data_IF_067532985727
#
_entry.id   IF_067532985727
#
_cell.length_a   1.000
_cell.length_b   1.000
_cell.length_c   1.000
_cell.angle_alpha   90.00
_cell.angle_beta   90.00
_cell.angle_gamma   90.00
#
_symmetry.space_group_name_H-M   'P 1'
#
loop_
_entity.id
_entity.type
_entity.pdbx_description
1 polymer ?
#
# COMPACT_ATOMS: atom_id res chain seq x y z
N UNK A 1 12.72 3.71 25.15
CA UNK A 1 11.55 4.54 24.92
C UNK A 1 10.87 3.43 24.51
N UNK A 2 9.59 3.47 23.64
CA UNK A 2 8.53 2.42 23.61
C UNK A 2 8.63 2.99 21.98
N UNK A 3 8.83 2.16 21.13
CA UNK A 3 8.92 1.96 19.59
C UNK A 3 8.07 3.29 18.98
N UNK A 4 6.37 3.23 19.55
CA UNK A 4 5.59 3.98 18.84
C UNK A 4 6.57 5.64 19.02
N UNK A 5 6.93 5.67 20.33
CA UNK A 5 7.07 6.62 20.61
C UNK A 5 8.16 7.41 19.82
N UNK A 6 9.21 6.81 19.51
CA UNK A 6 10.71 6.85 18.34
C UNK A 6 10.07 7.22 17.15
N UNK A 7 8.98 6.14 16.57
CA UNK A 7 8.28 6.62 15.30
C UNK A 7 7.69 7.91 15.14
N UNK A 8 7.29 8.47 16.39
CA UNK A 8 6.31 9.38 16.08
C UNK A 8 7.44 10.52 16.61
N UNK A 9 8.69 10.84 17.01
CA UNK A 9 9.80 11.50 16.74
C UNK A 9 10.26 11.78 15.33
N UNK A 10 10.56 10.36 15.40
CA UNK A 10 11.26 10.72 13.67
C UNK A 10 9.78 10.93 12.63
N UNK A 11 8.59 10.98 12.45
CA UNK A 11 7.72 11.38 11.82
C UNK A 11 7.26 13.28 12.12
N UNK A 12 8.09 13.72 12.69
CA UNK A 12 8.36 15.29 13.34
C UNK A 12 8.99 15.40 12.46
N UNK A 13 10.08 14.66 12.12
CA UNK A 13 11.53 15.06 11.53
C UNK A 13 11.41 15.13 9.90
N UNK A 14 10.23 13.52 9.46
CA UNK A 14 10.35 13.37 8.55
C UNK A 14 8.72 13.74 7.80
N UNK A 15 8.39 15.23 8.17
CA UNK A 15 6.96 15.54 7.33
C UNK A 15 6.65 15.25 6.05
N UNK A 16 5.34 15.27 5.80
CA UNK A 16 4.23 15.13 4.68
C UNK A 16 5.18 16.20 3.67
N UNK A 17 5.67 15.21 2.18
CA UNK A 17 6.22 16.70 1.79
C UNK A 17 5.33 17.29 1.29
N UNK A 18 5.48 18.51 0.97
CA UNK A 18 4.43 19.70 0.47
C UNK A 18 4.44 19.66 -0.76
N UNK A 19 3.01 19.88 -1.13
CA UNK A 19 2.77 20.18 -3.24
C UNK A 19 3.78 20.21 -3.85
N UNK A 20 4.67 21.12 -3.77
CA UNK A 20 5.45 21.95 -4.74
C UNK A 20 6.60 20.51 -4.76
N UNK A 21 7.32 19.87 -4.21
CA UNK A 21 7.85 19.08 -4.34
C UNK A 21 7.17 17.71 -4.68
N UNK A 22 6.11 17.48 -4.25
CA UNK A 22 5.40 16.22 -4.90
C UNK A 22 4.83 16.62 -6.54
N UNK A 23 4.18 17.59 -6.84
CA UNK A 23 4.52 17.94 -8.36
C UNK A 23 5.47 17.88 -9.05
N UNK A 24 6.82 18.34 -8.66
CA UNK A 24 8.41 18.40 -9.01
C UNK A 24 8.71 17.14 -9.38
N UNK A 25 8.47 15.93 -8.43
CA UNK A 25 8.64 14.71 -8.51
C UNK A 25 7.90 13.68 -8.64
N UNK A 26 6.94 13.66 -8.98
CA UNK A 26 5.53 12.75 -8.98
C UNK A 26 5.69 11.91 -10.54
N UNK A 27 6.26 12.87 -11.53
CA UNK A 27 6.12 12.54 -12.86
C UNK A 27 7.62 11.27 -13.25
N UNK A 28 8.80 11.94 -12.45
CA UNK A 28 9.99 11.29 -12.68
C UNK A 28 9.74 10.28 -11.84
N UNK A 29 8.99 10.01 -10.64
CA UNK A 29 8.86 8.82 -9.78
C UNK A 29 8.15 7.76 -10.85
N UNK A 30 7.28 7.96 -11.37
CA UNK A 30 6.41 7.17 -11.94
C UNK A 30 7.17 6.78 -13.31
N UNK A 31 7.28 7.43 -13.94
CA UNK A 31 8.43 6.65 -15.09
C UNK A 31 9.34 6.03 -14.63
N UNK A 32 10.25 6.08 -13.48
CA UNK A 32 11.12 5.07 -12.66
C UNK A 32 10.58 3.68 -12.68
N UNK A 33 9.46 3.92 -12.16
CA UNK A 33 8.51 2.81 -11.69
C UNK A 33 7.95 2.25 -12.89
N UNK A 34 7.50 2.78 -13.90
CA UNK A 34 7.49 2.01 -14.76
C UNK A 34 8.19 1.29 -16.11
N UNK A 35 9.81 1.50 -15.67
CA UNK A 35 10.98 1.13 -15.57
C UNK A 35 11.26 -0.16 -15.23
N UNK A 36 10.72 -0.44 -13.94
CA UNK A 36 11.19 -1.62 -12.94
C UNK A 36 10.27 -3.04 -13.66
N UNK A 37 11.73 -4.43 -13.61
CA UNK A 37 10.80 -5.13 -13.76
C UNK A 37 9.07 -6.08 -13.40
N UNK A 38 9.25 -5.57 -11.88
CA UNK A 38 8.45 -6.27 -10.94
C UNK A 38 7.21 -5.54 -11.28
N UNK A 39 7.32 -4.17 -12.01
CA UNK A 39 6.19 -3.26 -12.36
C UNK A 39 5.31 -3.76 -13.76
N UNK A 40 6.70 -4.14 -14.86
CA UNK A 40 6.47 -4.53 -16.10
C UNK A 40 5.59 -5.98 -16.03
N UNK A 41 6.14 -6.86 -14.91
CA UNK A 41 5.32 -8.29 -15.05
C UNK A 41 4.00 -8.30 -13.87
N UNK A 42 3.79 -7.54 -13.31
CA UNK A 42 2.71 -7.16 -12.04
C UNK A 42 1.80 -6.67 -13.04
N UNK A 43 0.22 -7.82 -13.74
CA UNK A 43 -1.02 -7.07 -14.16
C UNK A 43 -1.93 -6.49 -13.21
N UNK A 44 -2.14 -7.24 -12.02
CA UNK A 44 -2.92 -7.18 -10.82
C UNK A 44 -1.99 -5.81 -9.94
N UNK A 45 -2.10 -4.59 -9.53
CA UNK A 45 -1.23 -4.23 -9.01
C UNK A 45 -1.81 -3.32 -7.86
N UNK A 46 -1.87 -2.85 -6.16
CA UNK A 46 -2.32 -2.11 -5.29
C UNK A 46 -1.13 -1.18 -5.37
N UNK A 47 -2.09 0.40 -4.99
CA UNK A 47 -1.29 1.61 -5.09
C UNK A 47 -1.97 2.21 -4.01
N UNK A 48 -1.34 2.50 -3.33
CA UNK A 48 -2.11 3.28 -2.15
C UNK A 48 -2.66 4.63 -2.35
N UNK A 49 -3.67 5.27 -2.16
CA UNK A 49 -4.30 6.57 -2.30
C UNK A 49 -3.14 7.74 -2.03
N UNK A 50 -2.12 7.82 -2.24
CA UNK A 50 -1.06 8.94 -2.15
C UNK A 50 -1.20 9.62 -2.94
N UNK A 51 -1.09 11.09 -2.90
CA UNK A 51 -1.07 12.32 -3.98
C UNK A 51 -0.08 12.33 -5.13
N UNK A 52 1.57 11.27 -4.62
CA UNK A 52 2.74 11.48 -4.58
C UNK A 52 2.24 10.02 -5.85
N UNK A 53 1.71 9.28 -5.61
CA UNK A 53 1.16 7.99 -6.54
C UNK A 53 0.55 8.65 -7.24
N UNK A 54 -0.15 9.52 -7.57
CA UNK A 54 -1.37 9.61 -8.54
C UNK A 54 -1.23 9.26 -9.92
N UNK A 55 0.29 9.89 -10.56
CA UNK A 55 0.40 9.48 -11.72
C UNK A 55 1.14 7.83 -12.00
N UNK A 56 1.20 7.50 -10.66
CA UNK A 56 1.81 5.64 -10.68
C UNK A 56 0.55 5.19 -11.16
N UNK A 57 -0.69 5.49 -10.44
CA UNK A 57 -1.69 4.79 -10.89
C UNK A 57 -2.17 5.47 -12.30
N UNK A 58 -2.64 6.36 -12.91
CA UNK A 58 -2.32 6.92 -13.82
C UNK A 58 -1.82 5.63 -15.15
N UNK A 59 -0.65 6.12 -14.92
CA UNK A 59 0.22 4.65 -16.03
C UNK A 59 -0.20 3.64 -15.81
N UNK A 60 -0.30 2.67 -14.28
CA UNK A 60 -0.74 1.25 -14.50
C UNK A 60 -2.49 1.09 -15.15
N UNK A 61 -3.14 2.04 -15.22
CA UNK A 61 -4.38 1.78 -15.81
C UNK A 61 -4.39 2.01 -17.43
N UNK A 62 -3.47 3.12 -18.02
CA UNK A 62 -2.74 3.39 -19.48
C UNK A 62 -2.12 1.94 -20.00
N UNK A 63 -1.20 1.42 -18.89
CA UNK A 63 -0.41 -0.02 -19.12
C UNK A 63 -1.18 -1.16 -19.62
N UNK A 64 -2.75 -0.87 -19.17
CA UNK A 64 -3.75 -2.12 -19.02
C UNK A 64 -3.37 -3.21 -18.10
N UNK A 65 -2.70 -2.25 -16.68
CA UNK A 65 -3.17 -3.34 -15.15
C UNK A 65 -4.41 -2.93 -14.89
N UNK A 66 -4.89 -3.75 -13.87
CA UNK A 66 -5.87 -3.66 -12.56
C UNK A 66 -4.94 -3.05 -11.66
N UNK A 67 -6.16 -1.98 -11.60
CA UNK A 67 -5.45 -1.22 -9.79
C UNK A 67 -6.42 -1.18 -8.91
N UNK A 68 -5.74 -2.13 -7.67
CA UNK A 68 -6.32 -1.91 -6.43
C UNK A 68 -6.13 -0.93 -5.82
N UNK A 69 -7.16 -0.47 -5.18
CA UNK A 69 -6.77 0.43 -3.84
C UNK A 69 -7.44 0.29 -2.51
N UNK A 70 -7.34 0.45 -1.62
CA UNK A 70 -7.76 0.25 -0.62
C UNK A 70 -8.69 1.48 -0.36
N UNK A 71 -10.42 1.67 -0.07
CA UNK A 71 -11.08 2.92 0.38
C UNK A 71 -11.03 3.68 1.63
N UNK A 72 -11.33 4.95 2.25
CA UNK A 72 -10.74 5.65 2.90
C UNK A 72 -10.78 5.07 4.36
N UNK A 73 -9.35 4.96 4.80
CA UNK A 73 -8.95 4.26 6.35
C UNK A 73 -9.64 3.14 6.52
N UNK A 74 -9.73 2.02 5.06
CA UNK A 74 -10.18 1.07 5.10
C UNK A 74 -11.55 0.49 5.55
N UNK A 75 -12.51 1.38 5.55
CA UNK A 75 -13.72 1.71 5.88
C UNK A 75 -14.55 0.53 4.90
N UNK A 76 -14.37 0.76 3.61
CA UNK A 76 -15.17 0.14 2.66
C UNK A 76 -14.85 -0.85 2.38
N UNK A 77 -13.41 -1.36 2.22
CA UNK A 77 -12.69 -2.15 1.89
C UNK A 77 -12.04 -1.86 1.01
N UNK A 78 -11.32 -2.64 -0.45
CA UNK A 78 -10.51 -2.25 -1.37
C UNK A 78 -11.76 -2.57 -2.49
N UNK A 79 -11.50 -1.46 -3.15
CA UNK A 79 -11.55 -1.40 -4.89
C UNK A 79 -10.91 -1.20 -5.95
N UNK A 80 -11.40 -2.28 -7.04
CA UNK A 80 -10.44 -2.22 -8.37
C UNK A 80 -11.67 -1.79 -9.51
N UNK A 81 -9.80 -0.88 -10.08
CA UNK A 81 -10.01 0.39 -11.48
C UNK A 81 -9.25 -0.65 -12.13
N UNK A 82 -10.42 -1.08 -13.65
CA UNK A 82 -10.15 -2.04 -14.79
C UNK A 82 -9.70 -0.81 -15.71
N UNK A 83 -8.27 -1.45 -16.61
CA UNK A 83 -8.22 -0.61 -17.76
C UNK A 83 -8.94 -0.49 -18.56
N UNK A 84 -8.95 0.36 -19.34
CA UNK A 84 -9.64 0.82 -20.90
C UNK A 84 -11.35 0.90 -20.16
N UNK A 85 -12.13 1.09 -19.39
CA UNK A 85 -13.28 1.30 -18.76
C UNK A 85 -13.68 2.65 -18.08
N UNK A 86 -12.31 3.66 -18.54
CA UNK A 86 -12.00 4.68 -18.04
C UNK A 86 -11.77 6.01 -19.08
N UNK A 87 -12.66 6.57 -19.32
CA UNK A 87 -12.18 7.85 -20.29
C UNK A 87 -10.89 8.61 -20.07
N UNK A 88 -9.38 8.69 -20.46
CA UNK A 88 -8.95 9.45 -20.64
C UNK A 88 -9.06 10.88 -19.89
N UNK A 89 -10.18 11.98 -19.69
CA UNK A 89 -10.17 12.88 -19.18
C UNK A 89 -10.84 12.50 -17.23
N UNK A 90 -11.12 10.88 -17.45
CA UNK A 90 -11.57 11.15 -16.21
C UNK A 90 -10.61 10.11 -15.12
N UNK A 91 -9.44 9.78 -16.07
CA UNK A 91 -8.41 9.03 -15.15
C UNK A 91 -7.68 9.45 -13.98
N UNK A 92 -7.51 10.91 -14.09
CA UNK A 92 -6.90 11.90 -12.80
C UNK A 92 -8.12 11.65 -12.01
N UNK A 93 -9.20 11.60 -11.81
CA UNK A 93 -10.83 11.85 -11.00
C UNK A 93 -10.16 10.56 -10.69
N UNK A 94 -10.51 9.62 -11.31
CA UNK A 94 -11.06 8.01 -10.94
C UNK A 94 -9.71 7.40 -9.68
N UNK A 95 -8.88 7.85 -9.95
CA UNK A 95 -7.39 7.52 -9.09
C UNK A 95 -7.21 8.33 -8.02
N UNK A 96 -8.82 8.95 -7.22
CA UNK A 96 -8.97 9.39 -6.25
C UNK A 96 -9.63 8.88 -5.29
N UNK A 97 -9.47 9.16 -3.92
CA UNK A 97 -10.39 8.71 -3.02
C UNK A 97 -12.15 9.21 -3.90
N UNK A 98 -11.80 10.31 -3.99
CA UNK A 98 -13.68 10.47 -4.75
C UNK A 98 -14.02 10.21 -6.74
N UNK A 99 -13.07 9.86 -6.53
CA UNK A 99 -13.37 8.83 -8.29
C UNK A 99 -13.76 7.76 -7.58
N UNK A 100 -12.87 6.70 -6.82
CA UNK A 100 -13.10 5.48 -6.26
C UNK A 100 -14.60 5.10 -6.56
N UNK A 101 -15.50 5.79 -5.69
CA UNK A 101 -16.90 5.84 -5.49
C UNK A 101 -17.62 5.16 -6.60
N UNK A 102 -17.05 6.21 -7.57
CA UNK A 102 -17.97 6.28 -8.98
C UNK A 102 -17.35 5.41 -10.34
N UNK A 103 -15.89 5.10 -10.24
CA UNK A 103 -15.37 4.85 -11.07
C UNK A 103 -14.72 2.70 -10.86
N UNK A 104 -14.42 3.16 -9.36
CA UNK A 104 -14.04 1.66 -8.85
C UNK A 104 -14.81 0.58 -8.83
N UNK A 105 -14.79 -0.66 -8.78
CA UNK A 105 -15.62 -1.72 -8.03
C UNK A 105 -15.36 -1.81 -6.87
N UNK A 106 -16.48 -1.84 -5.81
CA UNK A 106 -15.95 -2.19 -4.89
C UNK A 106 -16.05 -3.65 -4.43
N UNK A 107 -15.19 -4.09 -4.01
CA UNK A 107 -14.56 -5.57 -3.84
C UNK A 107 -15.31 -6.50 -2.28
N UNK A 108 -16.20 -7.19 -3.02
CA UNK A 108 -16.67 -8.52 -1.90
C UNK A 108 -15.19 -9.65 -1.61
N UNK A 109 -15.72 -10.38 -0.34
CA UNK A 109 -14.90 -11.36 0.12
C UNK A 109 -14.28 -12.14 -1.23
N UNK A 110 -15.49 -13.09 -1.71
CA UNK A 110 -15.17 -13.75 -3.25
C UNK A 110 -14.54 -13.10 -4.31
N UNK A 111 -14.53 -11.56 -4.44
CA UNK A 111 -14.04 -10.91 -5.38
C UNK A 111 -12.10 -10.45 -4.67
N UNK A 112 -12.35 -10.59 -3.56
CA UNK A 112 -10.66 -9.77 -2.97
C UNK A 112 -9.78 -11.92 -3.00
N UNK A 113 -10.34 -13.10 -2.86
CA UNK A 113 -9.92 -14.38 -2.65
C UNK A 113 -9.71 -14.46 -4.27
N UNK A 114 -10.18 -14.00 -5.46
CA UNK A 114 -10.02 -14.14 -6.69
C UNK A 114 -8.93 -13.15 -6.86
N UNK A 115 -8.58 -12.24 -6.22
CA UNK A 115 -7.18 -11.25 -6.65
C UNK A 115 -5.87 -12.07 -6.93
N UNK A 116 -4.72 -11.59 -7.32
CA UNK A 116 -3.81 -12.46 -7.95
C UNK A 116 -2.63 -10.72 -7.93
N UNK A 117 -2.61 -10.36 -6.48
CA UNK A 117 -1.57 -9.08 -6.94
C UNK A 117 -0.02 -9.06 -6.84
N UNK A 118 0.45 -8.77 -7.47
CA UNK A 118 2.33 -8.94 -7.77
C UNK A 118 2.63 -8.03 -7.25
N UNK A 119 2.07 -6.98 -7.25
CA UNK A 119 2.98 -5.72 -6.73
C UNK A 119 2.22 -4.96 -5.80
N UNK A 120 2.76 -4.47 -4.41
CA UNK A 120 2.23 -3.41 -3.67
C UNK A 120 3.13 -2.10 -3.44
N UNK A 121 2.33 -1.05 -3.93
CA UNK A 121 2.82 0.21 -3.83
C UNK A 121 2.50 0.90 -2.73
N UNK A 122 3.53 2.00 -2.15
CA UNK A 122 2.74 2.77 -0.80
C UNK A 122 3.93 3.69 -0.97
N UNK A 123 3.96 5.15 -0.16
CA UNK A 123 4.49 5.90 -0.39
C UNK A 123 4.72 5.97 1.19
N UNK A 124 6.39 6.26 1.82
CA UNK A 124 6.92 6.22 3.06
C UNK A 124 7.22 8.02 3.21
N UNK A 125 7.57 8.12 4.64
CA UNK A 125 7.99 9.28 5.72
C UNK A 125 9.63 9.15 5.72
N UNK A 126 9.85 7.89 5.56
CA UNK A 126 11.59 7.59 5.80
C UNK A 126 11.31 5.91 5.08
N UNK A 127 12.58 5.59 4.71
CA UNK A 127 12.81 4.20 4.93
C UNK A 127 14.12 3.88 4.93
N UNK A 128 14.62 3.43 6.06
CA UNK A 128 16.23 2.62 6.00
C UNK A 128 16.43 2.03 4.94
N UNK A 129 17.86 1.42 5.52
CA UNK A 129 18.68 0.74 4.66
C UNK A 129 18.52 -0.93 4.24
N UNK A 130 17.97 -1.07 5.06
CA UNK A 130 17.08 -2.68 5.38
C UNK A 130 15.94 -2.62 4.51
N UNK A 131 15.09 -1.50 4.27
CA UNK A 131 13.64 -1.99 3.72
C UNK A 131 12.66 -1.46 4.39
N UNK A 132 13.53 -1.43 6.09
CA UNK A 132 11.90 -0.94 7.51
C UNK A 132 10.96 0.48 6.71
N UNK A 133 9.77 0.63 6.93
CA UNK A 133 9.08 1.77 6.14
C UNK A 133 8.52 2.36 7.47
N UNK A 134 8.95 3.67 7.45
CA UNK A 134 7.81 4.70 8.58
C UNK A 134 6.81 5.01 7.85
N UNK A 135 5.94 5.02 7.88
CA UNK A 135 4.11 5.65 7.54
C UNK A 135 3.82 6.67 8.56
N UNK A 136 2.78 6.92 7.61
CA UNK A 136 1.90 7.88 8.11
C UNK A 136 1.63 7.78 10.26
N UNK A 137 1.34 6.63 10.63
CA UNK A 137 1.15 6.34 11.91
C UNK A 137 -0.25 5.81 12.03
N UNK A 138 -0.93 5.84 11.11
CA UNK A 138 -1.94 4.65 10.85
C UNK A 138 -2.07 3.30 10.59
N UNK A 139 -0.86 2.76 10.32
CA UNK A 139 -0.76 1.82 10.03
C UNK A 139 -1.58 0.78 8.92
N UNK A 140 -2.23 1.53 7.83
CA UNK A 140 -3.35 1.49 7.20
C UNK A 140 -2.73 0.72 6.57
N UNK A 141 -1.66 0.84 5.73
CA UNK A 141 -0.78 -0.44 4.90
C UNK A 141 -0.49 -1.63 5.08
N UNK A 142 0.11 -1.38 6.26
CA UNK A 142 0.66 -2.71 7.11
C UNK A 142 -0.78 -3.47 7.12
N UNK A 143 -1.92 -2.80 7.68
CA UNK A 143 -2.48 -3.47 7.26
C UNK A 143 -3.72 -3.76 6.51
N UNK A 144 -3.71 -3.46 5.47
CA UNK A 144 -4.11 -3.95 3.99
C UNK A 144 -3.59 -4.71 3.37
N UNK A 145 -1.98 -4.79 3.62
CA UNK A 145 -1.16 -5.99 3.29
C UNK A 145 -1.47 -7.32 3.61
N UNK A 146 -1.62 -7.32 5.60
CA UNK A 146 -1.98 -7.94 6.26
C UNK A 146 -3.33 -8.68 5.61
N UNK A 147 -4.33 -8.01 5.66
CA UNK A 147 -5.78 -8.61 5.27
C UNK A 147 -5.95 -8.79 4.11
N UNK A 148 -5.07 -8.22 2.82
CA UNK A 148 -4.92 -9.45 1.77
C UNK A 148 -3.96 -10.55 1.68
N UNK A 149 -3.17 -11.19 2.10
CA UNK A 149 -2.36 -12.17 2.80
C UNK A 149 -3.00 -12.81 3.43
N UNK A 150 -3.58 -12.53 4.07
CA UNK A 150 -5.13 -13.70 5.25
C UNK A 150 -6.29 -13.97 4.06
N UNK A 151 -6.59 -13.42 2.97
CA UNK A 151 -7.84 -13.71 1.98
C UNK A 151 -6.60 -14.45 0.46
N UNK A 152 -5.60 -14.74 0.63
CA UNK A 152 -4.23 -15.12 -0.27
C UNK A 152 -4.54 -14.50 -1.39
N UNK A 153 -4.75 -13.29 -1.51
CA UNK A 153 -5.04 -12.36 -2.81
C UNK A 153 -3.51 -11.85 -3.16
N UNK A 154 -2.50 -12.13 -2.60
CA UNK A 154 -1.07 -12.05 -3.00
C UNK A 154 -0.55 -13.18 -3.71
N UNK A 155 -0.12 -12.94 -4.43
CA UNK A 155 1.23 -13.70 -5.58
C UNK A 155 2.19 -14.63 -4.25
N UNK A 156 2.86 -15.55 -4.67
CA UNK A 156 4.06 -15.61 -4.32
C UNK A 156 5.32 -14.94 -3.68
N UNK A 157 5.29 -14.58 -5.26
CA UNK A 157 6.64 -13.35 -5.27
C UNK A 157 6.29 -11.98 -5.15
N UNK A 158 5.07 -11.62 -5.22
CA UNK A 158 4.39 -10.11 -4.51
C UNK A 158 5.72 -9.12 -3.99
N UNK A 159 5.91 -8.25 -4.64
CA UNK A 159 6.60 -7.41 -4.18
C UNK A 159 6.16 -5.95 -3.26
N UNK A 160 7.06 -5.59 -2.49
CA UNK A 160 6.66 -4.23 -1.76
C UNK A 160 7.26 -2.99 -2.30
N UNK A 161 6.92 -2.20 -2.85
CA UNK A 161 8.10 -1.10 -3.29
C UNK A 161 7.52 0.28 -2.53
N UNK A 162 8.17 0.92 -1.59
CA UNK A 162 8.19 2.15 -1.17
C UNK A 162 8.70 3.25 -2.40
N UNK A 163 7.89 4.61 -1.78
CA UNK A 163 8.47 5.62 -2.93
C UNK A 163 8.47 6.44 -1.76
N UNK A 164 9.94 7.22 -2.42
CA UNK A 164 10.00 8.65 -1.29
C UNK A 164 10.69 9.92 -2.24
N UNK A 165 9.77 10.98 -1.75
CA UNK A 165 9.72 12.19 -2.59
C UNK A 165 11.18 12.69 -2.93
N UNK A 166 11.94 12.29 -1.84
CA UNK A 166 13.35 12.54 -2.28
C UNK A 166 13.97 11.76 -0.88
N UNK A 167 15.72 11.97 -1.71
CA UNK A 167 16.72 10.62 -0.95
C UNK A 167 16.87 11.08 0.37
N UNK A 168 17.05 11.88 1.31
CA UNK A 168 17.28 12.39 2.47
C UNK A 168 16.20 11.35 3.32
N UNK A 169 15.24 11.16 3.06
CA UNK A 169 14.24 10.02 3.54
C UNK A 169 14.92 8.64 3.37
N UNK A 170 15.96 8.54 2.92
CA UNK A 170 16.38 6.90 2.81
C UNK A 170 17.39 7.26 3.71
N UNK A 171 17.24 6.99 5.41
CA UNK A 171 18.12 6.75 6.24
C UNK A 171 18.90 5.40 7.09
N UNK A 172 19.23 5.44 7.82
CA UNK A 172 19.98 4.11 8.22
C UNK A 172 19.55 3.25 9.33
N UNK A 173 18.56 3.71 9.65
CA UNK A 173 17.71 2.68 10.62
C UNK A 173 16.54 3.05 11.59
N UNK A 174 15.74 2.36 11.61
CA UNK A 174 14.26 2.94 12.09
C UNK A 174 13.61 1.87 12.81
N UNK A 175 12.90 2.19 14.23
CA UNK A 175 12.23 1.23 15.21
C UNK A 175 11.36 0.20 14.04
N UNK A 176 11.65 -0.92 14.47
CA UNK A 176 10.44 -2.13 14.18
C UNK A 176 9.33 -2.74 14.53
N UNK A 177 8.54 -2.87 14.64
CA UNK A 177 7.14 -3.59 15.41
C UNK A 177 6.88 -4.86 14.35
N UNK A 178 6.62 -6.19 15.14
CA UNK A 178 6.44 -7.05 14.28
C UNK A 178 5.22 -7.34 13.73
N UNK A 179 4.40 -5.87 13.74
CA UNK A 179 3.25 -5.59 11.88
C UNK A 179 3.80 -5.13 10.82
N UNK A 180 5.18 -4.26 10.80
CA UNK A 180 5.47 -3.80 9.78
C UNK A 180 5.93 -4.32 8.47
N UNK A 181 5.48 -4.05 7.28
CA UNK A 181 5.85 -4.62 6.21
C UNK A 181 7.20 -4.14 5.74
N UNK A 182 7.94 -4.84 4.89
CA UNK A 182 9.32 -4.28 4.56
C UNK A 182 9.18 -4.17 3.07
N UNK A 183 9.95 -2.79 2.51
CA UNK A 183 10.02 -3.24 1.52
C UNK A 183 10.98 -3.73 0.46
N UNK A 184 10.95 -4.31 -0.21
CA UNK A 184 12.24 -4.82 -1.08
C UNK A 184 12.49 -4.45 -2.22
N UNK A 185 12.01 -3.30 -2.52
CA UNK A 185 12.44 -2.30 -3.37
C UNK A 185 11.85 -0.72 -3.72
N UNK A 186 13.00 0.26 -3.32
CA UNK A 186 12.80 1.72 -3.13
C UNK A 186 12.92 2.12 -4.26
N UNK A 187 11.93 3.38 -4.53
CA UNK A 187 12.66 4.75 -5.63
C UNK A 187 12.30 5.94 -4.77
N UNK A 188 13.63 6.19 -5.41
CA UNK A 188 13.84 7.96 -4.69
C UNK A 188 13.81 8.82 -6.36
N UNK A 189 13.77 10.07 -6.20
CA UNK A 189 14.38 11.16 -7.46
C UNK A 189 15.60 10.00 -7.78
N UNK A 190 16.51 9.90 -6.74
CA UNK A 190 18.18 9.91 -6.86
C UNK A 190 18.29 8.40 -7.52
N UNK A 191 17.89 7.44 -7.10
CA UNK A 191 17.43 5.90 -7.78
C UNK A 191 16.78 5.04 -6.80
N UNK A 192 17.17 3.81 -7.42
CA UNK A 192 16.10 2.45 -6.91
C UNK A 192 17.57 1.66 -5.90
N UNK A 193 16.44 1.02 -5.26
CA UNK A 193 17.56 0.71 -3.78
C UNK A 193 16.45 -0.80 -3.52
N UNK A 194 17.46 -2.00 -3.89
CA UNK A 194 16.63 -3.30 -3.47
C UNK A 194 17.39 -3.85 -2.42
N UNK A 195 16.92 -4.74 -1.19
CA UNK A 195 16.71 -5.35 -0.09
C UNK A 195 16.11 -6.21 -0.74
N UNK A 196 17.40 -7.32 -0.05
CA UNK A 196 17.27 -8.84 -0.19
C UNK A 196 16.40 -9.40 1.00
N UNK A 197 15.97 -10.77 1.06
CA UNK A 197 15.18 -11.60 2.13
C UNK A 197 14.11 -10.37 2.76
N UNK A 198 13.13 -10.54 1.68
CA UNK A 198 11.86 -9.48 2.45
C UNK A 198 10.52 -10.67 2.60
N UNK A 199 10.57 -11.06 3.45
CA UNK A 199 8.90 -12.62 3.76
C UNK A 199 7.81 -11.60 4.55
N UNK A 200 7.20 -10.87 3.19
CA UNK A 200 6.31 -9.76 3.53
C UNK A 200 4.47 -10.46 3.81
N UNK A 201 4.33 -11.73 4.41
CA UNK A 201 3.58 -12.11 5.16
C UNK A 201 3.11 -12.12 6.85
N UNK A 202 3.20 -10.69 6.81
CA UNK A 202 2.62 -10.94 8.17
C UNK A 202 1.29 -10.65 8.06
N UNK A 203 0.75 -11.40 9.17
CA UNK A 203 -0.33 -12.17 9.46
C UNK A 203 -1.42 -10.96 10.29
N UNK A 204 -2.45 -11.11 10.59
CA UNK A 204 -3.02 -9.99 11.33
C UNK A 204 -3.20 -10.53 12.95
N UNK A 205 -2.00 -9.84 13.58
CA UNK A 205 -2.05 -9.70 15.35
C UNK A 205 -3.04 -9.11 15.70
N UNK A 206 -4.04 -10.35 15.98
CA UNK A 206 -5.78 -9.77 16.38
C UNK A 206 -5.55 -9.94 17.85
N UNK A 207 -4.89 -10.35 18.66
CA UNK A 207 -4.68 -10.21 20.10
C UNK A 207 -4.34 -8.53 20.21
N UNK A 208 -3.43 -8.33 19.78
CA UNK A 208 -2.74 -6.69 19.65
C UNK A 208 -4.06 -5.60 18.82
N UNK A 209 -5.27 -5.86 17.61
CA UNK A 209 -5.59 -5.06 17.46
C UNK A 209 -6.61 -4.81 17.99
N UNK A 210 -7.24 -3.16 18.08
CA UNK A 210 -7.93 -2.57 19.22
C UNK A 210 -9.37 -3.16 18.23
N UNK A 211 -10.90 -4.08 19.43
CA UNK A 211 -11.95 -4.19 18.48
C UNK A 211 -12.74 -3.06 18.11
N UNK A 212 -12.32 -1.42 18.35
CA UNK A 212 -12.97 -0.58 17.65
C UNK A 212 -12.42 -0.29 16.62
N UNK A 213 -11.03 -0.65 16.11
CA UNK A 213 -10.70 -0.27 15.06
C UNK A 213 -10.64 -1.34 14.49
N UNK A 214 -11.15 -2.72 14.37
CA UNK A 214 -11.36 -4.15 13.70
C UNK A 214 -13.12 -3.82 13.26
N UNK A 215 -14.14 -3.43 14.37
CA UNK A 215 -15.24 -3.06 13.27
C UNK A 215 -15.59 -1.63 12.32
N UNK A 216 -14.58 -0.59 12.36
CA UNK A 216 -14.74 0.14 11.51
C UNK A 216 -14.00 -0.35 10.26
N UNK A 217 -12.94 -1.37 10.24
CA UNK A 217 -12.30 -1.75 8.88
C UNK A 217 -13.22 -2.97 8.60
N UNK A 218 -14.20 -2.91 7.34
CA UNK A 218 -14.68 -3.87 6.54
C UNK A 218 -13.87 -5.67 6.52
N UNK A 219 -12.63 -5.20 6.01
CA UNK A 219 -11.69 -6.13 5.50
C UNK A 219 -11.57 -7.08 6.68
N UNK A 220 -11.15 -6.45 8.06
CA UNK A 220 -10.74 -6.74 9.70
C UNK A 220 -12.29 -6.99 10.42
N UNK A 221 -12.92 -6.82 10.30
CA UNK A 221 -14.33 -7.03 10.29
C UNK A 221 -14.69 -8.61 9.83
N UNK A 222 -14.63 -8.51 8.77
CA UNK A 222 -15.00 -10.09 8.14
C UNK A 222 -13.87 -11.03 8.62
N UNK A 223 -12.85 -11.01 8.19
CA UNK A 223 -12.06 -11.80 8.97
C UNK A 223 -11.71 -12.17 10.29
N UNK A 224 -12.63 -11.44 11.14
CA UNK A 224 -12.81 -11.62 12.29
C UNK A 224 -13.85 -12.39 12.59
N UNK A 225 -14.86 -12.11 12.23
CA UNK A 225 -15.90 -12.92 12.07
C UNK A 225 -15.73 -14.60 11.83
N UNK A 226 -15.34 -14.59 10.65
CA UNK A 226 -14.85 -15.70 9.85
C UNK A 226 -13.68 -16.77 11.02
N UNK A 227 -12.67 -16.09 11.43
CA UNK A 227 -12.04 -16.72 12.83
C UNK A 227 -13.25 -16.98 13.87
N UNK A 228 -14.11 -15.94 14.54
CA UNK A 228 -14.74 -16.54 15.41
C UNK A 228 -15.93 -17.70 15.07
N UNK A 229 -16.49 -17.75 13.82
CA UNK A 229 -17.57 -18.46 13.62
C UNK A 229 -16.96 -19.86 13.64
N UNK A 230 -15.31 -20.19 12.83
CA UNK A 230 -14.76 -21.13 12.47
C UNK A 230 -14.16 -21.76 14.31
N UNK A 231 -13.87 -21.08 15.31
CA UNK A 231 -13.94 -21.66 16.64
C UNK A 231 -14.77 -22.27 17.91
N UNK A 232 -16.20 -21.21 16.73
CA UNK A 232 -17.52 -21.77 17.97
C UNK A 232 -17.90 -23.30 17.04
N UNK A 233 -17.28 -23.44 15.80
CA UNK A 233 -17.97 -24.89 15.41
C UNK A 233 -16.35 -26.20 15.64
N UNK A 234 -15.78 -25.67 16.56
CA UNK A 234 -14.64 -26.90 17.25
C UNK A 234 -14.96 -26.79 18.92
#
# INVERSE_FOLDING_TARGET
>A
MDSVQQKNELRQCFLEPDFALIKAVQGRLAEKIRGLGIYREALQIFISPSILLRQVRINALLDGKEVVMPGAGLREGFFLLSPYTISFRQLSLAVTYKGLAQFGKRLGEDDVARLRIGLLIDEARAIDRQGNRLGDGLGLFDLAVAALSEQQALQNRCAILGVLPDDERLIDTLPVDPWDVKCGYVVTPGGEHHFTEVNNSPGLLWDILDKRRIKRMNPLWQLYNKRRDQKSAR
#
